data_IF_212021429087
#
_entry.id   IF_212021429087
#
_cell.length_a   1.000
_cell.length_b   1.000
_cell.length_c   1.000
_cell.angle_alpha   90.00
_cell.angle_beta   90.00
_cell.angle_gamma   90.00
#
_symmetry.space_group_name_H-M   'P 1'
#
loop_
_entity.id
_entity.type
_entity.pdbx_description
1 polymer ?
#
# COMPACT_ATOMS: atom_id res chain seq x y z
N UNK A 1 -5.87 -11.96 15.33
CA UNK A 1 -4.45 -11.60 14.88
C UNK A 1 -4.08 -10.65 14.37
N UNK A 2 -2.81 -10.24 13.73
CA UNK A 2 -2.44 -9.78 13.40
C UNK A 2 -1.24 -9.95 11.35
N UNK A 3 -1.97 -9.24 10.61
CA UNK A 3 -1.78 -10.02 9.06
C UNK A 3 -0.84 -8.28 8.96
N UNK A 4 0.39 -8.95 8.31
CA UNK A 4 1.70 -8.19 7.68
C UNK A 4 1.38 -8.04 6.25
N UNK A 5 1.49 -6.85 5.67
CA UNK A 5 1.14 -5.86 4.80
C UNK A 5 2.07 -5.69 3.79
N UNK A 6 3.14 -5.30 2.94
CA UNK A 6 3.64 -4.87 2.28
C UNK A 6 2.90 -3.20 1.57
N UNK A 7 3.13 -2.51 1.65
CA UNK A 7 2.43 -1.11 1.11
C UNK A 7 3.45 -0.58 0.00
N UNK A 8 3.62 -0.52 -1.21
CA UNK A 8 4.15 0.02 -2.09
C UNK A 8 3.96 1.55 -2.54
N UNK A 9 4.35 1.83 -2.74
CA UNK A 9 4.58 3.35 -3.32
C UNK A 9 5.28 3.44 -4.53
N UNK A 10 4.54 3.50 -6.05
CA UNK A 10 4.84 3.37 -7.19
C UNK A 10 4.96 4.80 -7.49
N UNK A 11 6.07 5.29 -8.25
CA UNK A 11 6.50 6.35 -9.02
C UNK A 11 6.60 6.31 -10.58
N UNK A 12 6.40 6.98 -11.28
CA UNK A 12 5.95 7.43 -12.60
C UNK A 12 7.20 6.25 -13.54
N UNK A 13 8.30 5.96 -13.04
CA UNK A 13 9.83 4.91 -13.94
C UNK A 13 9.24 3.66 -13.50
N UNK A 14 8.53 3.36 -12.64
CA UNK A 14 8.59 2.17 -12.16
C UNK A 14 9.20 1.19 -10.95
N UNK A 15 9.53 2.76 -10.15
CA UNK A 15 10.08 1.92 -8.71
C UNK A 15 8.96 1.95 -8.03
N UNK A 16 9.41 0.83 -7.28
CA UNK A 16 8.60 1.60 -5.88
C UNK A 16 9.27 1.45 -4.20
N UNK A 17 8.66 2.76 -3.55
CA UNK A 17 9.37 2.66 -2.20
C UNK A 17 7.97 2.00 -1.42
N UNK A 18 8.67 0.87 -0.30
CA UNK A 18 8.04 0.07 -0.12
C UNK A 18 8.04 -0.16 1.53
N UNK A 19 7.02 -0.35 2.33
CA UNK A 19 6.89 -0.24 3.91
C UNK A 19 5.94 -1.29 4.18
N UNK A 20 6.97 -1.92 5.42
CA UNK A 20 6.42 -3.36 5.77
C UNK A 20 5.20 -2.64 6.80
N UNK A 21 3.76 -3.10 7.55
CA UNK A 21 3.07 -2.77 8.58
C UNK A 21 2.16 -3.45 8.62
N UNK A 22 2.42 -4.09 10.13
CA UNK A 22 1.16 -5.06 10.67
C UNK A 22 0.19 -4.22 11.01
N UNK A 23 -0.97 -4.88 10.51
CA UNK A 23 -2.37 -4.74 10.73
C UNK A 23 -3.53 -5.54 11.21
N UNK A 24 -4.74 -5.21 12.03
CA UNK A 24 -6.13 -6.36 11.94
C UNK A 24 -7.13 -6.30 11.36
N UNK A 25 -6.46 -5.55 9.84
CA UNK A 25 -7.78 -5.86 8.74
C UNK A 25 -7.34 -4.90 7.67
N UNK A 26 -7.37 -5.39 5.88
CA UNK A 26 -6.99 -4.13 5.28
C UNK A 26 -7.22 -3.16 5.31
N UNK A 27 -8.73 -2.78 5.92
CA UNK A 27 -8.89 -1.38 5.91
C UNK A 27 -7.75 -0.35 6.88
N UNK A 28 -7.30 -1.41 8.27
CA UNK A 28 -6.58 -0.49 8.87
C UNK A 28 -4.59 -0.35 8.39
N UNK A 29 -4.46 -1.08 7.17
CA UNK A 29 -3.59 -1.58 5.96
C UNK A 29 -3.47 -0.04 5.10
N UNK A 30 -4.43 0.38 4.54
CA UNK A 30 -4.89 1.19 3.68
C UNK A 30 -5.57 2.61 4.62
N UNK A 31 -5.20 2.61 5.75
CA UNK A 31 -5.41 3.98 6.57
C UNK A 31 -3.91 4.27 7.04
N UNK A 32 -2.77 3.14 7.17
CA UNK A 32 -2.04 3.47 7.66
C UNK A 32 -0.82 3.69 6.50
N UNK A 33 -1.14 3.52 5.23
CA UNK A 33 -0.98 3.43 3.73
C UNK A 33 -1.07 4.81 3.50
N UNK A 34 -2.13 5.80 3.85
CA UNK A 34 -2.49 7.25 3.98
C UNK A 34 -1.50 8.03 4.59
N UNK A 35 -1.42 7.22 5.86
CA UNK A 35 -0.91 8.18 6.85
C UNK A 35 1.08 8.06 6.50
N UNK A 36 1.42 7.22 6.07
CA UNK A 36 3.12 7.50 5.38
C UNK A 36 2.73 7.97 3.52
N UNK A 37 1.77 7.84 3.21
CA UNK A 37 1.66 9.04 2.00
C UNK A 37 1.66 10.69 2.47
N UNK A 38 1.09 10.97 3.31
CA UNK A 38 0.70 12.62 4.22
C UNK A 38 2.13 12.43 4.89
N UNK A 39 2.66 11.98 4.88
CA UNK A 39 4.42 12.08 6.01
C UNK A 39 5.81 12.49 5.28
N UNK A 40 6.53 13.06 5.53
CA UNK A 40 7.83 13.23 4.84
C UNK A 40 8.39 11.88 4.74
N UNK A 41 7.79 10.69 4.56
CA UNK A 41 9.11 9.53 4.86
C UNK A 41 9.04 9.43 3.06
N UNK A 42 8.26 9.81 2.06
CA UNK A 42 8.40 9.17 0.73
C UNK A 42 9.70 10.25 0.59
N UNK A 43 10.33 9.39 -0.28
CA UNK A 43 11.33 10.42 -1.61
C UNK A 43 10.82 10.63 -3.08
N UNK A 44 10.25 11.66 -3.53
CA UNK A 44 9.99 11.95 -5.14
C UNK A 44 8.25 11.46 -5.22
N UNK A 45 7.59 11.34 -6.12
CA UNK A 45 6.78 11.68 -6.91
C UNK A 45 5.96 10.35 -6.64
N UNK A 46 4.64 10.35 -6.09
CA UNK A 46 3.80 8.60 -6.40
C UNK A 46 2.92 8.88 -7.24
N UNK A 47 2.34 7.77 -8.02
CA UNK A 47 1.50 7.87 -9.11
C UNK A 47 0.24 6.69 -8.25
N UNK A 48 0.74 5.82 -7.67
CA UNK A 48 -0.39 4.50 -7.42
C UNK A 48 0.45 4.46 -5.90
N UNK A 49 -0.25 3.76 -5.37
CA UNK A 49 -0.05 2.88 -3.97
C UNK A 49 -0.56 1.21 -3.86
N UNK A 50 -0.02 0.57 -3.58
CA UNK A 50 -0.11 -1.41 -4.11
C UNK A 50 0.04 -2.00 -2.52
N UNK A 51 -0.96 -2.39 -2.16
CA UNK A 51 -0.64 -3.33 -0.58
C UNK A 51 -1.21 -4.80 -1.06
N UNK A 52 -0.28 -5.48 -0.52
CA UNK A 52 0.32 -6.80 -0.55
C UNK A 52 0.19 -7.90 0.59
N UNK A 53 -0.69 -9.03 0.60
CA UNK A 53 -0.77 -9.74 1.91
C UNK A 53 1.01 -10.10 2.28
N UNK A 54 1.79 -10.44 3.37
CA UNK A 54 3.22 -10.95 3.45
C UNK A 54 2.49 -12.25 3.25
N UNK A 55 1.86 -12.51 4.07
CA UNK A 55 1.48 -14.44 4.53
C UNK A 55 1.30 -15.35 2.97
N UNK A 56 0.94 -14.79 1.93
CA UNK A 56 0.55 -15.47 0.96
C UNK A 56 1.42 -16.51 0.31
N UNK A 57 1.29 -17.34 -0.19
CA UNK A 57 2.16 -18.36 -0.89
C UNK A 57 1.82 -17.71 -2.20
N UNK A 58 1.39 -17.17 -3.11
CA UNK A 58 1.06 -16.16 -4.02
C UNK A 58 0.48 -14.88 -3.79
N UNK A 59 1.83 -13.94 -4.16
CA UNK A 59 1.68 -12.87 -3.88
C UNK A 59 0.78 -12.13 -4.52
N UNK A 60 -0.18 -12.46 -3.60
CA UNK A 60 -1.66 -11.34 -4.45
C UNK A 60 -1.66 -9.65 -3.69
N UNK A 61 -1.86 -9.25 -4.71
CA UNK A 61 -2.53 -7.33 -4.75
C UNK A 61 -3.33 -7.55 -3.98
N UNK A 62 -3.92 -6.70 -2.97
CA UNK A 62 -4.81 -7.30 -1.65
C UNK A 62 -5.81 -5.95 -2.17
N UNK A 63 -4.92 -4.77 -2.04
CA UNK A 63 -5.56 -3.16 -2.96
C UNK A 63 -4.33 -2.35 -3.78
N UNK A 64 -5.42 -1.64 -4.31
CA UNK A 64 -4.63 -0.46 -4.97
C UNK A 64 -5.26 0.97 -4.61
N UNK A 65 -4.47 1.98 -5.28
CA UNK A 65 -5.39 3.36 -5.25
C UNK A 65 -4.25 4.48 -6.45
N UNK A 66 -4.47 5.25 -7.09
CA UNK A 66 -4.28 6.26 -7.58
C UNK A 66 -3.65 7.18 -6.58
N UNK A 67 -2.76 7.88 -6.64
CA UNK A 67 -3.10 9.39 -6.01
C UNK A 67 -3.79 10.33 -6.85
N UNK A 68 -4.34 10.37 -8.13
CA UNK A 68 -5.88 10.94 -8.14
C UNK A 68 -6.91 10.54 -7.67
N UNK A 69 -7.01 9.11 -7.58
CA UNK A 69 -8.50 9.00 -6.63
C UNK A 69 -8.17 9.23 -5.17
N UNK A 70 -9.57 9.67 -4.97
CA UNK A 70 -9.94 9.57 -3.15
C UNK A 70 -10.02 7.83 -2.94
N UNK A 71 -10.79 6.85 -4.04
CA UNK A 71 -11.40 5.79 -3.58
C UNK A 71 -9.89 4.40 -3.91
N UNK A 72 -9.90 3.63 -2.76
CA UNK A 72 -9.19 2.31 -2.64
C UNK A 72 -9.94 1.39 -3.33
N UNK A 73 -9.69 0.75 -4.53
CA UNK A 73 -9.87 -0.85 -5.10
C UNK A 73 -9.33 -1.88 -4.01
N UNK A 74 -10.18 -3.02 -4.22
CA UNK A 74 -9.99 -3.91 -3.05
C UNK A 74 -10.14 -5.18 -4.37
N UNK A 75 -9.60 -5.99 -4.36
CA UNK A 75 -9.33 -7.12 -4.92
C UNK A 75 -10.06 -8.47 -3.66
N UNK A 76 -11.52 -9.29 -4.33
CA UNK A 76 -12.11 -10.10 -3.14
C UNK A 76 -10.93 -11.70 -3.43
#
# INVERSE_FOLDING_TARGET
>A
MKTEYFIYFRDPVGFAQVFRVWSRSLLGAKQRASRIFNSNQLTGPVLAIEIQEADSTDPFWVAHRFIRSKKWSSFA
#
